data_IF_171167799696
#
_entry.id   IF_171167799696
#
_cell.length_a   1.000
_cell.length_b   1.000
_cell.length_c   1.000
_cell.angle_alpha   90.00
_cell.angle_beta   90.00
_cell.angle_gamma   90.00
#
_symmetry.space_group_name_H-M   'P 1'
#
loop_
_entity.id
_entity.type
_entity.pdbx_description
1 polymer ?
#
# COMPACT_ATOMS: atom_id res chain seq x y z
N UNK A 1 -15.45 -8.80 37.29
CA UNK A 1 -15.08 -7.84 36.66
C UNK A 1 -13.95 -7.34 36.33
N UNK A 2 -13.53 -6.38 37.05
CA UNK A 2 -12.09 -5.38 37.04
C UNK A 2 -11.17 -6.42 36.15
N UNK A 3 -11.12 -7.97 35.70
CA UNK A 3 -10.07 -8.42 35.07
C UNK A 3 -10.54 -8.32 33.45
N UNK A 4 -11.36 -8.14 33.31
CA UNK A 4 -12.01 -8.48 31.77
C UNK A 4 -11.82 -6.98 30.87
N UNK A 5 -12.30 -6.04 32.02
CA UNK A 5 -11.98 -4.59 31.47
C UNK A 5 -10.07 -4.33 31.07
N UNK A 6 -9.57 -4.94 31.85
CA UNK A 6 -7.84 -4.18 31.57
C UNK A 6 -7.51 -5.26 30.42
N UNK A 7 -8.08 -6.60 30.12
CA UNK A 7 -7.56 -7.23 28.49
C UNK A 7 -8.51 -6.71 27.62
N UNK A 8 -9.65 -6.10 28.00
CA UNK A 8 -10.30 -5.54 26.86
C UNK A 8 -9.62 -4.02 26.26
N UNK A 9 -9.25 -3.41 27.36
CA UNK A 9 -8.31 -2.47 26.93
C UNK A 9 -6.42 -2.66 26.41
N UNK A 10 -6.23 -3.80 27.06
CA UNK A 10 -5.02 -4.41 26.24
C UNK A 10 -5.10 -4.44 24.49
N UNK A 11 -6.14 -5.55 24.51
CA UNK A 11 -6.59 -5.60 23.30
C UNK A 11 -6.81 -4.83 21.83
N UNK A 12 -7.69 -3.62 22.52
CA UNK A 12 -8.01 -2.17 22.21
C UNK A 12 -6.79 -1.81 20.85
N UNK A 13 -5.23 -1.84 21.66
CA UNK A 13 -3.90 -1.80 21.15
C UNK A 13 -3.78 -2.73 19.91
N UNK A 14 -4.62 -3.68 19.59
CA UNK A 14 -4.37 -4.33 18.53
C UNK A 14 -5.29 -4.23 17.64
N UNK A 15 -6.27 -3.60 17.63
CA UNK A 15 -6.81 -3.36 16.74
C UNK A 15 -6.73 -2.15 15.56
N UNK A 16 -6.41 -2.27 14.65
CA UNK A 16 -5.44 -1.27 13.63
C UNK A 16 -6.55 -0.73 12.54
N UNK A 17 -7.02 0.63 12.17
CA UNK A 17 -7.74 1.22 10.88
C UNK A 17 -7.01 0.78 9.82
N UNK A 18 -7.34 0.08 9.16
CA UNK A 18 -6.82 -0.08 7.71
C UNK A 18 -6.96 0.56 6.76
N UNK A 19 -7.82 1.91 6.67
CA UNK A 19 -7.59 2.95 5.85
C UNK A 19 -6.09 3.67 6.09
N UNK A 20 -5.81 3.62 7.54
CA UNK A 20 -4.78 4.63 7.57
C UNK A 20 -3.69 3.62 7.83
N UNK A 21 -3.93 2.37 8.15
CA UNK A 21 -2.50 1.08 8.23
C UNK A 21 -2.04 0.63 6.77
N UNK A 22 -3.08 1.12 5.61
CA UNK A 22 -2.49 1.07 3.91
C UNK A 22 -1.53 2.22 3.89
N UNK A 23 -0.28 1.79 3.10
CA UNK A 23 0.47 2.74 2.86
C UNK A 23 0.87 2.38 1.54
N UNK A 24 0.28 3.22 0.52
CA UNK A 24 0.34 3.43 -1.18
C UNK A 24 1.31 4.36 -1.66
N UNK A 25 1.99 4.28 -2.30
CA UNK A 25 3.11 5.20 -3.63
C UNK A 25 3.41 5.00 -4.40
N UNK A 26 3.36 6.02 -5.39
CA UNK A 26 3.79 5.68 -6.75
C UNK A 26 5.45 6.36 -6.76
N UNK A 27 6.23 5.32 -7.02
CA UNK A 27 7.59 5.40 -6.86
C UNK A 27 8.08 6.16 -8.73
N UNK A 28 8.73 7.47 -8.51
CA UNK A 28 9.57 7.58 -9.48
C UNK A 28 10.84 7.65 -9.45
N UNK A 29 11.33 7.99 -8.37
CA UNK A 29 12.51 7.71 -8.11
C UNK A 29 12.79 7.18 -6.71
N UNK A 30 14.22 6.96 -6.55
CA UNK A 30 14.46 6.29 -5.07
C UNK A 30 14.11 6.64 -3.74
N UNK A 31 14.55 8.42 -4.06
CA UNK A 31 13.71 9.07 -2.99
C UNK A 31 12.30 9.28 -2.65
N UNK A 32 11.84 8.99 -3.16
CA UNK A 32 10.33 8.58 -3.14
C UNK A 32 9.52 7.80 -1.88
N UNK A 33 10.60 6.60 -1.89
CA UNK A 33 10.52 5.23 -0.56
C UNK A 33 10.71 6.01 0.75
N UNK A 34 11.79 7.01 0.81
CA UNK A 34 11.74 7.86 2.20
C UNK A 34 11.19 8.61 2.83
N UNK A 35 10.34 9.70 1.58
CA UNK A 35 9.55 10.43 1.37
C UNK A 35 8.12 10.42 1.65
N UNK A 36 7.54 10.41 3.10
CA UNK A 36 6.44 9.71 3.77
C UNK A 36 5.21 10.97 2.89
N UNK A 37 5.80 12.19 2.43
CA UNK A 37 4.76 12.97 1.87
C UNK A 37 4.01 12.62 0.58
N UNK A 38 4.80 11.85 -0.05
CA UNK A 38 4.59 10.70 -1.61
C UNK A 38 3.39 9.80 -1.10
N UNK A 39 3.47 9.44 0.31
CA UNK A 39 2.60 8.28 0.94
C UNK A 39 1.11 8.67 1.17
N UNK A 40 0.09 8.24 -0.05
CA UNK A 40 -1.22 8.11 0.17
C UNK A 40 -2.30 6.46 0.72
N UNK A 41 -3.26 6.91 1.57
CA UNK A 41 -4.15 6.04 2.04
C UNK A 41 -5.15 5.70 1.35
N UNK A 42 -5.97 4.58 1.11
CA UNK A 42 -6.97 4.23 0.78
C UNK A 42 -8.42 4.66 1.22
N UNK A 43 -9.46 5.30 0.63
CA UNK A 43 -10.84 5.90 1.36
C UNK A 43 -11.59 4.44 1.86
N UNK A 44 -11.52 3.62 1.39
CA UNK A 44 -12.32 1.93 1.63
C UNK A 44 -11.56 0.83 1.35
N UNK A 45 -11.80 0.27 2.47
CA UNK A 45 -11.16 -0.95 2.16
C UNK A 45 -12.18 -2.09 2.62
N UNK A 46 -13.62 -1.84 2.82
CA UNK A 46 -14.44 -2.77 3.79
C UNK A 46 -14.09 -3.45 2.77
N UNK A 47 -13.79 -4.28 1.01
CA UNK A 47 -14.25 -5.34 0.07
C UNK A 47 -13.18 -6.47 1.30
N UNK A 48 -12.37 -5.59 1.50
CA UNK A 48 -11.17 -6.95 2.02
C UNK A 48 -10.79 -7.20 3.42
N UNK A 49 -11.62 -5.91 4.57
CA UNK A 49 -11.43 -6.15 6.09
C UNK A 49 -13.00 -6.33 6.31
N UNK A 50 -13.82 -6.16 5.84
CA UNK A 50 -15.70 -5.99 6.20
C UNK A 50 -15.93 -4.20 6.43
N UNK A 51 -17.24 -4.36 6.89
CA UNK A 51 -17.55 -3.40 6.94
C UNK A 51 -16.77 -2.18 8.67
N UNK A 52 -16.53 -2.54 9.06
CA UNK A 52 -15.59 -1.69 10.27
C UNK A 52 -14.26 -1.56 9.74
N UNK A 53 -13.31 -2.23 8.28
CA UNK A 53 -12.52 -1.41 8.40
C UNK A 53 -11.28 -1.60 9.11
N UNK A 54 -10.96 -2.74 9.55
CA UNK A 54 -10.22 -3.24 11.05
C UNK A 54 -10.06 -4.33 10.74
N UNK A 55 -8.20 -4.09 10.84
CA UNK A 55 -7.63 -5.51 11.22
C UNK A 55 -6.77 -6.04 12.80
N UNK A 56 -7.49 -7.08 13.09
CA UNK A 56 -7.19 -7.34 14.78
C UNK A 56 -5.94 -8.32 14.64
N UNK A 57 -5.47 -7.88 15.58
CA UNK A 57 -3.80 -8.30 15.98
C UNK A 57 -2.81 -8.10 15.93
N UNK A 58 -2.26 -6.98 15.34
CA UNK A 58 -1.40 -6.18 15.08
C UNK A 58 -1.62 -4.82 16.23
N UNK A 59 -0.39 -4.43 16.28
CA UNK A 59 -0.24 -3.32 16.68
C UNK A 59 0.68 -2.65 16.05
N UNK A 60 0.83 -1.33 15.82
CA UNK A 60 1.34 -0.27 14.72
C UNK A 60 1.62 -1.38 13.42
N UNK A 61 0.50 -1.37 12.83
CA UNK A 61 0.50 -2.13 11.59
C UNK A 61 0.81 -1.21 10.43
N UNK A 62 1.29 -1.42 9.51
CA UNK A 62 1.57 -1.19 8.17
C UNK A 62 1.90 -2.19 6.73
N UNK A 63 0.71 -1.93 6.18
CA UNK A 63 0.25 -2.08 5.03
C UNK A 63 1.16 -1.89 3.79
N UNK A 64 2.34 -2.16 3.44
CA UNK A 64 2.97 -1.50 2.85
C UNK A 64 2.73 -2.26 0.99
N UNK A 65 1.87 -0.64 0.19
CA UNK A 65 1.84 -1.34 -1.11
C UNK A 65 2.27 -0.42 -2.11
N UNK A 66 3.46 -0.09 -2.63
CA UNK A 66 4.54 0.41 -3.08
C UNK A 66 4.48 0.22 -4.91
N UNK A 67 4.20 1.09 -5.41
CA UNK A 67 4.30 0.75 -7.08
C UNK A 67 4.96 1.62 -7.93
N UNK A 68 5.56 1.27 -8.70
CA UNK A 68 6.98 2.19 -9.69
C UNK A 68 5.26 2.51 -10.64
N UNK A 69 5.49 3.84 -10.64
CA UNK A 69 5.03 4.77 -11.19
C UNK A 69 4.22 4.63 -12.61
N UNK A 70 4.86 4.26 -13.61
CA UNK A 70 4.48 3.75 -14.89
C UNK A 70 4.05 2.40 -15.15
N UNK A 71 5.07 1.43 -14.74
CA UNK A 71 4.91 -0.28 -14.73
C UNK A 71 4.03 -0.73 -13.58
N UNK A 72 3.83 -0.28 -12.95
CA UNK A 72 3.47 -0.58 -11.50
C UNK A 72 3.40 -2.31 -10.76
N UNK A 73 5.37 -2.37 -11.13
CA UNK A 73 5.60 -3.28 -10.70
C UNK A 73 5.56 -3.42 -8.86
N UNK A 74 5.39 -3.79 -8.33
CA UNK A 74 4.50 -3.95 -7.02
C UNK A 74 5.73 -4.37 -6.01
N UNK A 75 5.56 -3.36 -4.89
CA UNK A 75 6.24 -4.45 -3.80
C UNK A 75 5.24 -4.45 -2.74
N UNK A 76 4.89 -5.64 -1.93
CA UNK A 76 3.35 -6.06 -0.76
C UNK A 76 4.93 -6.46 0.68
N UNK A 77 4.73 -5.53 1.48
CA UNK A 77 5.22 -5.92 2.81
C UNK A 77 4.26 -5.63 3.78
N UNK A 78 3.99 -6.58 4.67
CA UNK A 78 3.10 -6.31 6.38
C UNK A 78 4.29 -6.40 7.14
N UNK A 79 4.46 -5.09 8.38
CA UNK A 79 4.80 -4.39 9.20
C UNK A 79 4.38 -4.54 10.20
N UNK A 80 5.20 -4.67 11.27
CA UNK A 80 4.27 -4.41 12.66
C UNK A 80 5.20 -4.48 13.96
N UNK A 81 4.61 -3.58 15.17
CA UNK A 81 5.80 -3.49 15.95
C UNK A 81 5.47 -5.10 17.29
N UNK A 82 3.89 -5.00 17.27
CA UNK A 82 3.88 -6.36 17.82
C UNK A 82 2.67 -7.14 17.54
N UNK A 83 2.39 -8.50 17.52
CA UNK A 83 1.24 -9.23 16.69
C UNK A 83 1.09 -10.29 18.09
N UNK A 84 -0.47 -10.36 18.36
CA UNK A 84 -0.97 -11.35 19.56
C UNK A 84 -0.68 -12.45 18.77
N UNK A 85 0.02 -13.90 20.12
CA UNK A 85 0.07 -14.95 19.44
C UNK A 85 -0.29 -15.52 20.53
N UNK A 86 -0.44 -16.97 20.33
CA UNK A 86 -1.37 -18.30 21.34
C UNK A 86 -0.58 -18.14 23.28
N UNK A 87 0.62 -17.77 23.32
CA UNK A 87 1.04 -17.66 24.21
C UNK A 87 0.57 -16.56 24.95
N UNK A 88 -0.06 -15.75 24.15
CA UNK A 88 -0.29 -14.15 25.25
C UNK A 88 -1.79 -13.69 25.19
N UNK A 89 -2.85 -14.59 24.72
CA UNK A 89 -3.83 -14.09 24.66
C UNK A 89 -4.93 -14.74 24.15
N UNK A 90 -4.05 -15.97 23.80
CA UNK A 90 -5.38 -17.20 22.88
C UNK A 90 -6.25 -16.93 22.23
N UNK A 91 -5.64 -15.94 21.25
CA UNK A 91 -6.32 -15.26 20.28
C UNK A 91 -5.39 -15.35 19.04
N UNK A 92 -6.05 -15.55 17.64
CA UNK A 92 -5.42 -15.50 16.74
C UNK A 92 -5.35 -14.26 15.46
N UNK A 93 -4.29 -13.63 15.31
CA UNK A 93 -4.42 -12.38 14.49
C UNK A 93 -5.24 -12.51 12.70
N UNK A 94 -5.44 -11.39 12.41
CA UNK A 94 -6.12 -11.42 11.45
C UNK A 94 -5.06 -11.94 10.23
N UNK A 95 -5.46 -12.93 9.05
CA UNK A 95 -4.28 -12.91 8.20
C UNK A 95 -4.97 -11.52 6.94
N UNK A 96 -4.01 -10.79 7.63
CA UNK A 96 -3.56 -9.53 6.61
C UNK A 96 -3.20 -9.78 5.43
N UNK A 97 -2.05 -10.60 5.28
CA UNK A 97 -1.02 -10.96 4.23
C UNK A 97 -1.91 -11.43 2.96
N UNK A 98 -2.65 -12.69 3.40
CA UNK A 98 -3.60 -13.49 2.46
C UNK A 98 -4.57 -12.68 2.03
N UNK A 99 -5.31 -11.78 2.61
CA UNK A 99 -6.28 -10.94 2.70
C UNK A 99 -6.06 -10.14 1.06
N UNK A 100 -4.62 -9.25 1.24
CA UNK A 100 -4.10 -8.46 0.23
C UNK A 100 -3.63 -9.10 -0.59
N UNK A 101 -3.03 -10.54 -0.77
CA UNK A 101 -2.40 -11.21 -1.82
C UNK A 101 -3.89 -11.36 -2.89
N UNK A 102 -5.40 -11.96 -2.18
CA UNK A 102 -6.21 -11.91 -3.20
C UNK A 102 -6.46 -11.25 -4.08
N UNK A 103 -6.22 -9.86 -3.74
CA UNK A 103 -6.39 -8.51 -5.15
C UNK A 103 -5.45 -7.81 -5.46
N UNK A 104 -4.48 -8.24 -5.06
CA UNK A 104 -3.05 -7.91 -5.88
C UNK A 104 -2.52 -9.19 -6.90
N UNK A 105 -1.76 -9.06 -7.92
CA UNK A 105 -1.14 -10.20 -8.94
C UNK A 105 -0.16 -10.34 -8.06
N UNK A 106 0.24 -12.34 -8.29
CA UNK A 106 1.54 -12.76 -7.91
C UNK A 106 2.62 -12.12 -8.81
N UNK A 107 3.63 -12.06 -7.94
CA UNK A 107 5.06 -11.97 -8.49
C UNK A 107 5.38 -10.27 -7.98
N UNK A 108 4.84 -9.60 -6.81
CA UNK A 108 5.65 -8.67 -5.84
C UNK A 108 6.62 -8.86 -5.66
N UNK A 109 7.13 -7.93 -5.41
CA UNK A 109 8.91 -7.49 -4.11
C UNK A 109 8.05 -7.61 -2.69
N UNK A 110 8.85 -8.00 -1.91
CA UNK A 110 9.45 -7.95 -0.63
C UNK A 110 10.29 -7.13 0.54
N UNK A 111 10.85 -7.08 -1.11
CA UNK A 111 12.20 -5.71 -0.54
C UNK A 111 12.46 -4.86 -1.25
N UNK A 112 12.82 -3.56 -0.10
CA UNK A 112 12.87 -2.58 -1.00
C UNK A 112 14.08 -2.10 -2.40
N UNK A 113 15.03 -3.13 -2.08
CA UNK A 113 16.57 -3.35 -2.62
C UNK A 113 15.98 -4.04 -4.12
N UNK A 114 14.87 -5.11 -4.30
CA UNK A 114 14.27 -5.33 -5.36
C UNK A 114 13.94 -4.78 -5.73
N UNK A 115 12.79 -3.80 -5.30
CA UNK A 115 11.99 -2.70 -5.98
C UNK A 115 12.68 -1.80 -6.19
N UNK A 116 14.34 -0.82 -5.90
CA UNK A 116 14.86 -0.23 -6.66
C UNK A 116 15.49 -0.67 -7.92
N UNK A 117 15.76 -2.23 -7.92
CA UNK A 117 16.19 -2.54 -8.83
C UNK A 117 15.31 -3.25 -10.32
N UNK A 118 14.02 -2.92 -9.47
CA UNK A 118 12.80 -2.80 -10.57
C UNK A 118 13.07 -1.76 -11.21
N UNK A 119 13.02 -0.85 -10.48
CA UNK A 119 13.29 0.98 -10.52
C UNK A 119 13.69 1.07 -11.87
N UNK A 120 15.08 0.78 -11.97
CA UNK A 120 16.07 1.01 -12.70
C UNK A 120 15.79 0.63 -14.34
N UNK A 121 14.90 -0.59 -14.41
CA UNK A 121 14.44 -0.95 -15.52
C UNK A 121 13.14 -0.16 -15.80
N UNK A 122 12.04 0.64 -15.27
CA UNK A 122 11.17 1.66 -15.58
C UNK A 122 10.97 2.61 -17.16
N UNK A 123 12.64 3.13 -17.11
CA UNK A 123 12.74 3.41 -18.80
C UNK A 123 12.54 2.88 -19.57
N UNK A 124 12.42 1.51 -19.79
CA UNK A 124 11.91 0.68 -20.77
C UNK A 124 10.54 0.64 -20.85
N UNK A 125 9.57 0.85 -20.23
CA UNK A 125 8.02 1.01 -19.81
C UNK A 125 7.53 1.73 -20.89
N UNK A 126 7.05 1.73 -21.73
CA UNK A 126 5.97 2.60 -22.87
C UNK A 126 4.65 2.28 -22.64
N UNK A 127 3.48 3.23 -22.84
CA UNK A 127 2.14 3.18 -22.67
C UNK A 127 1.43 2.05 -23.61
N UNK A 128 0.47 1.49 -22.93
CA UNK A 128 0.19 0.43 -23.87
C UNK A 128 -0.85 1.11 -24.59
N UNK A 129 -1.19 0.66 -26.11
CA UNK A 129 -2.18 0.43 -27.09
C UNK A 129 -1.74 2.00 -27.25
N UNK A 130 -3.20 2.17 -28.26
CA UNK A 130 -3.22 3.51 -29.40
C UNK A 130 -3.08 4.96 -28.44
N UNK A 131 -2.08 5.81 -28.72
CA UNK A 131 -2.37 6.94 -28.57
C UNK A 131 -3.91 8.20 -29.42
N UNK A 132 -4.56 8.80 -28.17
CA UNK A 132 -5.52 9.63 -28.65
C UNK A 132 -5.41 10.78 -28.70
N UNK A 133 -4.51 11.43 -27.41
CA UNK A 133 -4.68 12.73 -27.32
C UNK A 133 -3.09 13.25 -26.13
N UNK A 134 -2.82 14.14 -26.54
CA UNK A 134 -1.42 15.04 -25.55
C UNK A 134 -2.54 16.16 -25.48
N UNK A 135 -1.70 16.67 -24.01
CA UNK A 135 -2.39 18.07 -23.47
C UNK A 135 -1.79 18.47 -22.60
N UNK A 136 -1.20 19.90 -22.29
CA UNK A 136 0.35 19.94 -21.02
C UNK A 136 -0.78 21.08 -20.39
N UNK A 137 -0.29 21.03 -19.13
CA UNK A 137 -1.04 22.28 -18.04
C UNK A 137 0.26 22.41 -17.60
N UNK A 138 0.28 23.88 -17.28
CA UNK A 138 1.26 24.64 -16.39
C UNK A 138 0.96 24.23 -15.09
N UNK A 139 2.36 23.78 -14.70
CA UNK A 139 2.46 23.79 -12.93
C UNK A 139 3.31 25.12 -12.31
N UNK A 140 2.35 25.82 -11.42
CA UNK A 140 3.03 26.86 -11.25
C UNK A 140 3.76 27.00 -10.05
N UNK A 141 3.71 25.61 -9.54
CA UNK A 141 4.54 25.61 -8.13
C UNK A 141 6.14 24.78 -8.59
N UNK A 142 6.05 23.90 -9.78
CA UNK A 142 7.05 23.58 -10.37
C UNK A 142 7.96 24.47 -11.30
N UNK A 143 7.29 25.65 -11.76
CA UNK A 143 7.34 26.53 -12.67
C UNK A 143 7.44 25.63 -14.63
N UNK A 144 7.12 24.97 -14.68
CA UNK A 144 6.79 23.60 -15.73
C UNK A 144 5.86 23.55 -16.32
N UNK A 145 5.66 23.19 -17.89
CA UNK A 145 4.29 22.30 -18.30
C UNK A 145 4.30 20.99 -17.90
N UNK A 146 3.62 20.07 -17.59
CA UNK A 146 3.48 18.66 -17.24
C UNK A 146 2.73 18.11 -18.50
N UNK A 147 3.41 17.55 -19.40
CA UNK A 147 2.34 17.00 -20.39
C UNK A 147 1.59 15.64 -19.69
N UNK A 148 1.01 15.61 -20.49
CA UNK A 148 -0.63 13.95 -20.38
C UNK A 148 -0.33 13.49 -21.58
N UNK A 149 -1.01 12.18 -21.62
CA UNK A 149 -1.34 11.37 -22.53
C UNK A 149 -2.12 10.57 -22.20
N UNK A 150 -3.05 10.28 -23.22
CA UNK A 150 -4.37 9.41 -23.31
C UNK A 150 -4.35 8.40 -24.12
N UNK A 151 -4.19 7.14 -23.75
CA UNK A 151 -4.25 6.02 -24.50
C UNK A 151 -5.40 4.88 -24.47
N UNK A 152 -5.62 4.25 -25.94
CA UNK A 152 -6.50 3.54 -25.81
C UNK A 152 -5.91 1.98 -26.00
N UNK A 153 -6.46 0.89 -25.22
CA UNK A 153 -6.28 -0.38 -25.09
C UNK A 153 -7.59 -1.04 -25.76
N UNK A 154 -7.11 -1.99 -26.77
CA UNK A 154 -8.24 -2.88 -27.06
C UNK A 154 -8.58 -3.79 -26.30
N UNK A 155 -9.24 -4.32 -26.16
CA UNK A 155 -9.54 -5.70 -25.18
C UNK A 155 -9.08 -6.99 -26.08
#
# INVERSE_FOLDING_TARGET
MAGLSAMEKKLAEYKCNTNEAIHLKLVRFPEDLEDDSTTFHPEFSHQVFGDDEVAFGYKGLKILLYYIAGNLSTLFRVDYTSKVNENFECVEADDVESKIREIIPPGFSRSLDDLVSLLEKEVNFKPFGILLHTYSVHNEEAGEDITYQIYKLFP
#
